data_IF_490449779672
#
_entry.id   IF_490449779672
#
_cell.length_a   1.000
_cell.length_b   1.000
_cell.length_c   1.000
_cell.angle_alpha   90.00
_cell.angle_beta   90.00
_cell.angle_gamma   90.00
#
_symmetry.space_group_name_H-M   'P 1'
#
loop_
_entity.id
_entity.type
_entity.pdbx_description
1 polymer ?
#
# COMPACT_ATOMS: atom_id res chain seq x y z
N UNK A 1 -4.53 21.78 -28.72
CA UNK A 1 -3.22 20.78 -28.93
C UNK A 1 -4.47 19.48 -29.44
N UNK A 2 -4.49 18.51 -30.11
CA UNK A 2 -5.15 17.21 -29.34
C UNK A 2 -4.34 16.18 -28.83
N UNK A 3 -4.71 16.25 -27.69
CA UNK A 3 -3.87 14.69 -26.52
C UNK A 3 -3.63 13.82 -27.48
N UNK A 4 -3.23 13.00 -27.05
CA UNK A 4 -2.62 11.36 -27.70
C UNK A 4 -3.95 10.61 -27.31
N UNK A 5 -4.16 9.58 -27.66
CA UNK A 5 -5.17 8.65 -27.74
C UNK A 5 -5.35 8.20 -26.46
N UNK A 6 -3.83 7.68 -26.15
CA UNK A 6 -3.52 7.22 -25.12
C UNK A 6 -3.52 7.77 -23.67
N UNK A 7 -3.52 9.08 -23.75
CA UNK A 7 -3.66 10.12 -22.51
C UNK A 7 -5.02 10.19 -22.33
N UNK A 8 -5.92 10.48 -23.38
CA UNK A 8 -7.52 10.46 -23.71
C UNK A 8 -8.15 8.98 -22.82
N UNK A 9 -7.59 7.84 -22.71
CA UNK A 9 -7.81 6.59 -22.37
C UNK A 9 -7.82 6.78 -20.99
N UNK A 10 -6.58 7.12 -20.19
CA UNK A 10 -5.54 7.00 -19.18
C UNK A 10 -6.96 8.41 -18.39
N UNK A 11 -6.96 9.39 -19.18
CA UNK A 11 -7.65 10.38 -18.54
C UNK A 11 -8.86 9.86 -18.25
N UNK A 12 -9.84 9.28 -18.76
CA UNK A 12 -10.83 8.35 -18.82
C UNK A 12 -11.25 7.40 -17.26
N UNK A 13 -9.79 6.99 -17.34
CA UNK A 13 -10.13 5.49 -16.48
C UNK A 13 -9.59 6.52 -15.16
N UNK A 14 -8.61 7.44 -15.15
CA UNK A 14 -8.25 8.23 -13.79
C UNK A 14 -9.92 9.16 -13.25
N UNK A 15 -10.79 9.62 -14.19
CA UNK A 15 -11.92 10.19 -13.92
C UNK A 15 -12.81 9.39 -13.53
N UNK A 16 -12.71 8.17 -13.97
CA UNK A 16 -13.57 7.54 -13.30
C UNK A 16 -13.56 6.24 -12.10
N UNK A 17 -12.26 6.22 -11.51
CA UNK A 17 -11.74 5.57 -10.41
C UNK A 17 -11.70 7.28 -9.43
N UNK A 18 -11.85 8.35 -9.46
CA UNK A 18 -11.60 9.25 -8.97
C UNK A 18 -12.69 10.49 -9.38
N UNK A 19 -13.86 9.91 -9.00
CA UNK A 19 -15.27 11.05 -9.03
C UNK A 19 -15.27 12.11 -8.13
N UNK A 20 -15.57 13.29 -8.10
CA UNK A 20 -15.66 14.54 -7.11
C UNK A 20 -16.33 13.89 -6.15
N UNK A 21 -15.65 14.29 -4.71
CA UNK A 21 -14.32 15.26 -4.62
C UNK A 21 -13.74 14.48 -4.10
N UNK A 22 -13.46 13.02 -4.61
CA UNK A 22 -12.56 11.99 -3.41
C UNK A 22 -10.96 12.52 -3.64
N UNK A 23 -10.49 12.98 -4.47
CA UNK A 23 -9.14 13.07 -4.09
C UNK A 23 -9.05 14.13 -3.56
N UNK A 24 -10.15 15.44 -3.64
CA UNK A 24 -9.97 16.84 -3.09
C UNK A 24 -10.09 16.63 -1.36
N UNK A 25 -10.76 15.55 -1.01
CA UNK A 25 -10.96 15.60 0.50
C UNK A 25 -9.72 14.69 0.89
N UNK A 26 -9.48 13.87 -0.07
CA UNK A 26 -8.27 13.03 0.79
C UNK A 26 -6.98 13.34 0.56
N UNK A 27 -6.99 13.79 -0.25
CA UNK A 27 -5.44 14.86 0.09
C UNK A 27 -5.13 15.86 1.00
N UNK A 28 -6.27 16.46 1.01
CA UNK A 28 -6.63 17.84 2.29
C UNK A 28 -6.44 17.00 3.69
N UNK A 29 -6.91 15.35 3.67
CA UNK A 29 -7.37 14.90 5.03
C UNK A 29 -5.77 14.46 5.08
N UNK A 30 -4.91 13.92 4.40
CA UNK A 30 -3.70 13.43 4.63
C UNK A 30 -2.91 14.49 5.00
N UNK A 31 -2.61 16.09 4.00
CA UNK A 31 -2.03 17.11 4.63
C UNK A 31 -2.20 17.48 5.76
N UNK A 32 -3.69 17.32 6.02
CA UNK A 32 -4.24 17.43 7.39
C UNK A 32 -3.11 16.97 8.42
N UNK A 33 -3.46 15.41 8.38
CA UNK A 33 -2.79 14.54 9.01
C UNK A 33 -1.50 14.22 9.62
N UNK A 34 -0.61 14.40 8.54
CA UNK A 34 0.50 14.46 8.57
C UNK A 34 1.39 15.26 8.65
N UNK A 35 0.76 16.86 8.21
CA UNK A 35 1.51 18.06 8.16
C UNK A 35 0.74 18.80 9.82
N UNK A 36 -0.41 19.27 9.79
CA UNK A 36 -1.36 20.39 10.21
C UNK A 36 -1.42 19.97 11.46
N UNK A 37 -1.63 18.32 11.99
CA UNK A 37 -1.85 18.06 13.57
C UNK A 37 -0.60 17.71 14.04
N UNK A 38 0.42 17.18 13.57
CA UNK A 38 1.95 17.42 14.15
C UNK A 38 2.54 18.48 14.11
N UNK A 39 2.71 19.57 13.04
CA UNK A 39 2.83 20.54 13.80
C UNK A 39 2.48 21.49 14.05
N UNK A 40 0.68 21.31 14.64
CA UNK A 40 0.36 22.38 15.76
C UNK A 40 0.80 21.26 17.22
N UNK A 41 1.28 20.22 17.58
CA UNK A 41 1.48 19.39 18.51
C UNK A 41 2.89 19.77 18.90
N UNK A 42 3.62 19.99 17.89
CA UNK A 42 5.32 20.64 18.26
C UNK A 42 5.07 22.09 18.36
N UNK A 43 4.33 22.78 17.70
CA UNK A 43 4.50 24.18 18.71
C UNK A 43 3.52 24.39 20.02
N UNK A 44 2.41 23.20 19.92
CA UNK A 44 2.13 23.87 21.41
C UNK A 44 3.09 23.15 22.90
N UNK A 45 4.41 23.29 22.47
CA UNK A 45 4.90 22.68 23.31
C UNK A 45 5.35 21.04 23.37
N UNK A 46 3.54 20.21 23.31
CA UNK A 46 3.52 18.75 23.07
C UNK A 46 4.47 17.75 22.33
N UNK A 47 6.09 18.69 22.19
CA UNK A 47 6.98 17.92 21.45
C UNK A 47 6.68 16.15 21.56
N UNK A 48 7.42 15.89 23.18
CA UNK A 48 6.79 14.56 22.63
C UNK A 48 5.93 13.87 22.50
N UNK A 49 4.88 14.29 22.50
CA UNK A 49 3.40 14.15 22.32
C UNK A 49 3.36 13.84 21.15
N UNK A 50 4.22 15.06 19.84
CA UNK A 50 3.57 14.98 18.81
C UNK A 50 4.90 14.13 17.69
N UNK A 51 5.68 13.91 18.33
CA UNK A 51 6.88 12.80 18.28
C UNK A 51 6.33 11.53 18.69
N UNK A 52 5.60 10.81 19.86
CA UNK A 52 5.01 9.76 20.13
C UNK A 52 4.03 9.61 19.23
N UNK A 53 3.30 10.36 19.19
CA UNK A 53 1.74 10.32 17.62
C UNK A 53 2.00 10.03 16.77
N UNK A 54 3.42 10.51 15.95
CA UNK A 54 3.99 10.38 14.76
C UNK A 54 4.84 9.07 14.85
N UNK A 55 5.14 8.29 15.78
CA UNK A 55 5.84 7.26 16.30
C UNK A 55 4.87 6.09 16.78
N UNK A 56 4.04 6.08 17.28
CA UNK A 56 2.79 4.81 17.18
C UNK A 56 2.19 4.57 16.22
N UNK A 57 2.71 2.99 15.96
CA UNK A 57 2.83 1.97 14.64
C UNK A 57 0.89 1.50 14.84
N UNK A 58 0.05 2.85 15.08
CA UNK A 58 -1.29 2.60 14.64
C UNK A 58 -1.08 3.37 13.32
N UNK A 59 -0.57 2.81 12.31
CA UNK A 59 -1.00 3.01 10.71
C UNK A 59 -1.55 3.93 10.93
N UNK A 60 -0.29 5.38 10.32
CA UNK A 60 -0.37 7.04 10.61
C UNK A 60 -1.51 7.26 9.51
N UNK A 61 -2.52 7.87 9.80
CA UNK A 61 -3.70 8.29 9.09
C UNK A 61 -3.96 7.74 7.59
N UNK A 62 -2.72 8.86 6.94
CA UNK A 62 -2.37 8.58 5.76
C UNK A 62 -1.95 7.81 4.58
N UNK A 63 -0.83 6.76 5.73
CA UNK A 63 -1.24 5.38 5.54
C UNK A 63 -1.54 4.62 4.79
N UNK A 64 -3.11 4.35 6.37
CA UNK A 64 -4.49 4.04 6.27
C UNK A 64 -5.40 4.39 5.14
N UNK A 65 -5.47 5.98 4.89
CA UNK A 65 -6.03 6.24 3.67
C UNK A 65 -5.71 6.03 2.28
N UNK A 66 -3.78 5.86 2.30
CA UNK A 66 -3.43 5.41 0.66
C UNK A 66 -4.05 4.20 0.62
N UNK A 67 -3.36 3.27 1.45
CA UNK A 67 -4.06 2.03 1.33
C UNK A 67 -5.65 1.51 1.04
N UNK A 68 -6.25 2.21 1.92
CA UNK A 68 -7.97 2.37 2.06
C UNK A 68 -8.21 2.45 0.66
N UNK A 69 -8.07 4.01 0.01
CA UNK A 69 -8.16 3.80 -1.42
C UNK A 69 -7.41 3.06 -2.51
N UNK A 70 -6.50 2.13 -2.50
CA UNK A 70 -6.02 1.49 -3.07
C UNK A 70 -7.21 0.17 -3.19
N UNK A 71 -7.09 -0.30 -1.94
CA UNK A 71 -8.08 -1.56 -2.32
C UNK A 71 -9.47 -1.38 -2.50
N UNK A 72 -9.95 0.26 -2.27
CA UNK A 72 -11.16 0.51 -2.79
C UNK A 72 -11.16 0.71 -4.64
N UNK A 73 -9.92 1.05 -4.85
CA UNK A 73 -9.94 1.49 -6.65
C UNK A 73 -9.98 -0.22 -6.90
N UNK A 74 -9.11 -0.99 -6.58
CA UNK A 74 -9.07 -2.62 -6.90
C UNK A 74 -10.18 -3.43 -6.85
N UNK A 75 -10.94 -3.32 -5.61
CA UNK A 75 -11.80 -4.39 -5.20
C UNK A 75 -12.81 -3.73 -6.19
N UNK A 76 -13.69 -2.50 -5.43
CA UNK A 76 -14.89 -2.16 -6.09
C UNK A 76 -14.84 -1.65 -7.50
N UNK A 77 -13.76 -0.88 -7.98
CA UNK A 77 -14.06 -0.16 -9.14
C UNK A 77 -13.38 -1.63 -10.23
N UNK A 78 -11.96 -1.82 -9.72
CA UNK A 78 -11.84 -2.50 -10.96
C UNK A 78 -12.24 -4.01 -11.30
N UNK A 79 -12.68 -4.27 -9.67
CA UNK A 79 -13.06 -5.69 -9.33
C UNK A 79 -14.59 -6.24 -10.15
N UNK A 80 -15.23 -4.61 -9.69
CA UNK A 80 -16.32 -4.52 -10.31
C UNK A 80 -16.76 -4.15 -11.56
N UNK A 81 -16.19 -3.76 -12.21
CA UNK A 81 -15.80 -3.75 -13.84
C UNK A 81 -15.42 -5.40 -14.34
N UNK A 82 -14.58 -6.05 -13.44
CA UNK A 82 -14.14 -7.47 -13.80
C UNK A 82 -15.47 -8.54 -13.51
N UNK A 83 -16.19 -8.32 -12.41
CA UNK A 83 -17.35 -8.82 -12.30
C UNK A 83 -18.43 -8.83 -13.07
N UNK A 84 -19.12 -7.11 -13.75
CA UNK A 84 -20.00 -7.16 -14.36
C UNK A 84 -19.57 -7.30 -15.94
N UNK A 85 -18.58 -7.80 -16.68
CA UNK A 85 -17.99 -7.74 -17.61
C UNK A 85 -17.95 -6.41 -18.48
N UNK A 86 -18.27 -5.19 -17.34
CA UNK A 86 -17.87 -3.92 -17.87
C UNK A 86 -16.73 -3.31 -18.34
N UNK A 87 -16.05 -4.13 -18.02
CA UNK A 87 -14.54 -3.90 -18.38
C UNK A 87 -14.42 -4.14 -20.03
N UNK A 88 -15.39 -4.56 -20.54
CA UNK A 88 -15.67 -4.53 -21.78
C UNK A 88 -15.83 -3.77 -23.03
N UNK A 89 -16.35 -2.61 -22.00
CA UNK A 89 -16.30 -1.12 -22.51
C UNK A 89 -15.17 -0.38 -22.43
N UNK A 90 -13.70 -0.99 -21.73
CA UNK A 90 -12.47 -0.43 -22.09
C UNK A 90 -11.28 -1.07 -22.55
N UNK A 91 -12.24 -2.52 -22.87
CA UNK A 91 -11.36 -3.24 -24.23
C UNK A 91 -12.09 -2.77 -25.47
N UNK A 92 -12.64 -2.38 -25.69
CA UNK A 92 -13.92 -2.14 -27.20
C UNK A 92 -12.79 -0.89 -27.58
N UNK A 93 -12.29 -0.19 -26.62
CA UNK A 93 -10.76 0.77 -27.13
C UNK A 93 -9.48 0.05 -28.02
N UNK A 94 -8.99 0.25 -28.90
CA UNK A 94 -7.92 -0.05 -29.48
C UNK A 94 -6.65 -0.30 -28.75
N UNK A 95 -6.60 -0.65 -27.01
CA UNK A 95 -5.46 -0.35 -26.70
C UNK A 95 -5.21 -2.02 -26.54
N UNK A 96 -4.10 -2.36 -26.29
CA UNK A 96 -3.09 -3.58 -25.68
C UNK A 96 -3.83 -4.05 -24.20
N UNK A 97 -3.98 -5.01 -23.93
CA UNK A 97 -4.24 -5.79 -22.91
C UNK A 97 -3.17 -5.17 -21.61
N UNK A 98 -2.08 -4.85 -22.23
CA UNK A 98 -1.04 -4.67 -20.88
C UNK A 98 -0.80 -3.41 -20.97
N UNK A 99 -0.94 -2.45 -21.91
CA UNK A 99 -1.17 -1.04 -21.62
C UNK A 99 -2.59 -0.67 -20.51
N UNK A 100 -3.80 -1.43 -20.89
CA UNK A 100 -4.56 -1.36 -19.89
C UNK A 100 -4.59 -1.88 -18.98
N UNK A 101 -3.77 -2.71 -18.66
CA UNK A 101 -3.15 -2.85 -16.71
C UNK A 101 -2.55 -1.91 -16.62
N UNK A 102 -1.64 -1.67 -17.11
CA UNK A 102 -0.61 -0.43 -16.52
C UNK A 102 -1.10 0.48 -16.61
N UNK A 103 -2.17 1.34 -16.95
CA UNK A 103 -2.80 2.46 -16.68
C UNK A 103 -3.83 1.83 -15.46
N UNK A 104 -4.56 0.84 -15.27
CA UNK A 104 -5.34 0.57 -14.29
C UNK A 104 -4.57 0.57 -12.85
N UNK A 105 -3.13 0.15 -13.23
CA UNK A 105 -2.36 -0.21 -11.94
C UNK A 105 -1.67 1.15 -11.26
N UNK A 106 -1.62 2.45 -12.79
CA UNK A 106 -1.21 3.87 -12.30
C UNK A 106 -1.48 4.50 -11.68
N UNK A 107 -3.36 4.14 -11.65
CA UNK A 107 -4.29 4.84 -11.03
C UNK A 107 -4.88 4.41 -9.90
N UNK A 108 -4.75 2.95 -9.48
CA UNK A 108 -5.49 2.00 -8.62
C UNK A 108 -4.57 2.29 -7.15
N UNK A 109 -3.14 1.58 -7.63
CA UNK A 109 -2.11 1.48 -6.84
C UNK A 109 -0.67 3.06 -6.69
N UNK A 110 -0.45 3.23 -7.56
CA UNK A 110 0.93 3.89 -8.04
C UNK A 110 0.72 5.40 -7.37
N UNK A 111 -0.78 6.05 -8.12
CA UNK A 111 -1.58 7.82 -7.83
C UNK A 111 -1.43 8.01 -6.15
N UNK A 112 -2.53 6.35 -4.93
CA UNK A 112 -2.36 6.96 -4.14
C UNK A 112 -1.33 6.89 -2.93
N UNK A 113 -0.41 6.03 -3.39
CA UNK A 113 1.18 5.54 -2.80
C UNK A 113 1.90 7.31 -3.33
N UNK A 114 1.83 7.52 -4.02
CA UNK A 114 2.51 9.14 -4.15
C UNK A 114 2.05 10.28 -3.73
N UNK A 115 0.54 9.85 -3.63
CA UNK A 115 -0.31 10.98 -2.94
C UNK A 115 0.26 10.92 -1.23
N UNK A 116 0.40 9.73 -0.15
CA UNK A 116 1.12 9.36 0.43
C UNK A 116 2.91 10.39 0.64
N UNK A 117 3.36 9.43 -0.54
CA UNK A 117 5.09 10.48 0.00
C UNK A 117 5.03 11.22 -0.24
N UNK A 118 4.25 11.77 -1.17
CA UNK A 118 4.36 13.56 -1.48
C UNK A 118 3.97 14.19 -0.31
N UNK A 119 3.45 14.05 0.36
CA UNK A 119 2.62 14.41 1.92
C UNK A 119 3.67 14.20 3.05
N UNK A 120 4.28 13.13 3.06
CA UNK A 120 4.77 12.30 4.44
C UNK A 120 6.42 13.27 3.63
N UNK A 121 7.28 13.61 2.72
CA UNK A 121 7.78 14.11 1.81
C UNK A 121 7.89 15.39 2.66
N UNK A 122 7.03 16.13 2.52
CA UNK A 122 6.78 17.59 2.83
C UNK A 122 6.72 17.71 4.41
N UNK A 123 5.86 16.75 5.01
CA UNK A 123 5.75 16.81 6.44
C UNK A 123 7.21 16.42 6.92
N UNK A 124 8.11 15.90 6.47
CA UNK A 124 9.89 16.01 6.89
C UNK A 124 10.54 16.63 6.56
N UNK A 125 10.12 17.37 5.62
CA UNK A 125 10.76 18.28 5.37
C UNK A 125 10.20 20.30 5.98
N UNK A 126 9.12 19.96 6.70
CA UNK A 126 8.27 21.49 6.98
C UNK A 126 8.72 21.07 9.05
N UNK A 127 8.60 19.69 8.99
CA UNK A 127 9.05 19.51 10.71
C UNK A 127 10.30 19.68 11.51
N UNK A 128 11.36 19.17 10.26
CA UNK A 128 12.80 19.18 10.40
C UNK A 128 12.88 18.07 11.43
N UNK A 129 11.81 16.83 11.24
CA UNK A 129 11.82 16.06 12.36
C UNK A 129 12.99 14.55 11.27
N UNK A 130 13.97 14.29 11.53
CA UNK A 130 14.68 13.28 10.63
C UNK A 130 13.32 11.95 10.93
N UNK A 131 13.14 11.44 10.07
CA UNK A 131 12.30 10.26 9.80
C UNK A 131 13.14 9.36 9.02
N UNK A 132 13.21 8.06 9.69
CA UNK A 132 14.29 6.61 9.72
C UNK A 132 13.59 6.29 8.47
N UNK A 133 14.55 6.21 7.01
CA UNK A 133 14.30 5.31 5.55
C UNK A 133 13.50 4.50 6.00
N UNK A 134 14.45 3.51 6.57
CA UNK A 134 14.10 2.04 6.94
C UNK A 134 12.47 2.20 7.24
N UNK A 135 11.72 2.58 7.72
CA UNK A 135 10.09 2.93 7.83
C UNK A 135 9.53 3.25 6.40
N UNK A 136 9.84 4.20 5.59
CA UNK A 136 9.14 4.71 4.55
C UNK A 136 9.25 3.69 3.27
N UNK A 137 10.24 2.59 3.33
CA UNK A 137 11.11 1.47 2.72
C UNK A 137 9.77 0.38 3.33
N UNK A 138 9.82 0.35 4.31
CA UNK A 138 9.21 -0.97 4.52
C UNK A 138 7.44 -0.80 4.54
N UNK A 139 6.78 0.97 4.60
CA UNK A 139 5.71 0.79 4.49
C UNK A 139 5.52 0.59 2.70
N UNK A 140 6.73 1.04 1.99
CA UNK A 140 6.75 1.01 0.52
C UNK A 140 6.47 -0.46 0.06
N UNK A 141 7.27 -1.12 0.11
CA UNK A 141 7.36 -2.86 0.15
C UNK A 141 5.93 -3.37 0.80
N UNK A 142 5.34 -3.33 1.99
CA UNK A 142 4.26 -3.76 2.49
C UNK A 142 2.82 -3.20 1.38
N UNK A 143 2.57 -1.98 1.39
CA UNK A 143 2.00 -1.62 0.17
C UNK A 143 2.12 -2.47 -0.69
N UNK A 144 2.55 -2.15 -1.30
CA UNK A 144 3.08 -2.87 -2.95
C UNK A 144 3.23 -4.58 -2.79
N UNK A 145 3.19 -5.15 -1.64
CA UNK A 145 2.72 -6.49 -1.51
C UNK A 145 1.63 -6.84 -1.46
N UNK A 146 0.84 -5.95 -0.55
CA UNK A 146 -0.90 -6.61 0.31
C UNK A 146 -1.61 -5.94 -1.05
N UNK A 147 -1.44 -4.67 -2.03
CA UNK A 147 -2.54 -4.68 -2.63
C UNK A 147 -1.91 -5.33 -4.35
N UNK A 148 -1.06 -5.72 -4.36
CA UNK A 148 -0.36 -6.71 -5.70
C UNK A 148 -1.33 -7.94 -4.88
N UNK A 149 -0.97 -8.56 -4.06
CA UNK A 149 -2.47 -9.84 -3.54
C UNK A 149 -3.52 -9.66 -3.71
N UNK A 150 -3.83 -8.33 -3.18
CA UNK A 150 -5.88 -8.17 -3.39
C UNK A 150 -5.82 -7.97 -4.95
N UNK A 151 -5.19 -7.37 -5.68
CA UNK A 151 -5.22 -7.64 -7.13
C UNK A 151 -5.04 -8.82 -7.65
N UNK A 152 -4.59 -10.00 -7.25
CA UNK A 152 -4.25 -11.24 -8.13
C UNK A 152 -5.55 -12.07 -7.65
N UNK A 153 -6.02 -12.09 -6.17
CA UNK A 153 -7.63 -12.12 -5.42
C UNK A 153 -8.51 -11.38 -6.63
N UNK A 154 -8.73 -10.34 -6.56
CA UNK A 154 -9.59 -9.77 -7.48
C UNK A 154 -9.95 -10.16 -8.84
N UNK A 155 -7.95 -10.46 -9.48
CA UNK A 155 -8.87 -10.92 -11.14
C UNK A 155 -9.01 -12.56 -10.83
N UNK A 156 -8.97 -13.02 -9.86
CA UNK A 156 -9.21 -14.61 -9.53
C UNK A 156 -10.43 -15.28 -9.33
N UNK A 157 -11.11 -14.34 -7.91
CA UNK A 157 -12.21 -14.54 -7.52
C UNK A 157 -13.39 -13.24 -8.37
N UNK A 158 -13.07 -12.89 -8.96
CA UNK A 158 -14.47 -11.94 -10.03
C UNK A 158 -15.26 -11.75 -9.01
N UNK A 159 -15.53 -11.85 -7.57
CA UNK A 159 -16.64 -10.97 -6.86
C UNK A 159 -15.92 -9.96 -5.65
N UNK A 160 -16.28 -8.80 -5.34
CA UNK A 160 -15.57 -7.74 -4.67
C UNK A 160 -16.24 -8.32 -3.54
N UNK A 161 -17.09 -8.83 -3.12
CA UNK A 161 -17.70 -9.35 -1.49
C UNK A 161 -16.95 -10.76 -1.14
N UNK A 162 -16.50 -11.39 -2.18
CA UNK A 162 -14.90 -12.51 -1.60
C UNK A 162 -13.53 -12.49 -1.70
N UNK A 163 -13.52 -11.45 -2.70
CA UNK A 163 -11.96 -10.70 -2.45
C UNK A 163 -11.95 -10.24 -1.20
N UNK A 164 -13.02 -9.16 -0.61
CA UNK A 164 -12.84 -7.95 0.55
C UNK A 164 -12.42 -9.29 1.65
N UNK A 165 -13.36 -10.47 1.85
CA UNK A 165 -13.13 -11.80 2.79
C UNK A 165 -12.23 -12.40 2.58
N UNK A 166 -11.64 -12.44 1.80
CA UNK A 166 -10.28 -13.41 1.28
C UNK A 166 -9.09 -12.32 1.55
N UNK A 167 -8.99 -11.56 0.75
CA UNK A 167 -8.08 -10.77 1.18
C UNK A 167 -8.21 -10.55 2.81
N UNK A 168 -8.67 -9.69 3.53
CA UNK A 168 -8.74 -9.73 4.93
C UNK A 168 -8.44 -10.24 5.44
N UNK A 169 -8.70 -11.53 5.18
CA UNK A 169 -8.02 -13.11 6.25
C UNK A 169 -6.81 -12.98 5.79
N UNK A 170 -6.55 -12.88 4.87
CA UNK A 170 -4.77 -13.42 4.27
C UNK A 170 -4.51 -13.04 4.71
N UNK A 171 -4.31 -11.11 4.75
CA UNK A 171 -3.32 -10.37 5.44
C UNK A 171 -3.61 -10.15 6.84
N UNK A 172 -4.66 -10.45 7.23
CA UNK A 172 -4.99 -10.32 8.63
C UNK A 172 -4.26 -11.88 9.43
N UNK A 173 -4.38 -12.74 9.08
CA UNK A 173 -3.34 -13.75 9.82
C UNK A 173 -1.95 -13.88 9.28
N UNK A 174 -1.49 -13.53 7.87
CA UNK A 174 -0.58 -13.26 7.72
C UNK A 174 0.44 -12.15 8.58
N UNK A 175 -0.28 -10.80 9.20
CA UNK A 175 0.02 -10.06 9.75
C UNK A 175 0.01 -10.38 11.28
N UNK A 176 -0.99 -10.92 11.88
CA UNK A 176 -1.66 -11.12 13.52
C UNK A 176 -0.33 -12.57 13.07
N UNK A 177 -0.38 -13.24 12.98
CA UNK A 177 0.14 -14.67 12.83
C UNK A 177 1.87 -14.49 13.03
N UNK A 178 2.50 -13.70 11.84
CA UNK A 178 3.40 -13.39 11.29
C UNK A 178 3.93 -12.39 12.86
N UNK A 179 3.38 -11.60 13.30
CA UNK A 179 3.69 -10.62 14.13
C UNK A 179 3.59 -11.50 15.78
N UNK A 180 2.42 -12.31 16.06
CA UNK A 180 3.22 -13.09 17.43
C UNK A 180 4.36 -14.25 17.28
N UNK A 181 4.36 -14.79 16.23
CA UNK A 181 5.43 -15.59 16.16
C UNK A 181 6.93 -14.49 16.00
N UNK A 182 7.12 -13.39 15.72
CA UNK A 182 8.39 -12.53 15.82
C UNK A 182 8.47 -12.28 17.04
N UNK A 183 7.70 -11.69 17.99
CA UNK A 183 7.32 -11.30 19.29
C UNK A 183 7.81 -13.11 19.80
N UNK A 184 7.25 -14.00 19.73
CA UNK A 184 7.45 -15.23 20.95
C UNK A 184 9.34 -15.36 20.36
N UNK A 185 9.85 -15.46 19.18
CA UNK A 185 11.13 -15.78 19.26
C UNK A 185 12.11 -14.59 19.52
N UNK A 186 11.89 -13.32 19.45
CA UNK A 186 12.29 -12.20 20.51
C UNK A 186 12.07 -11.94 21.77
N UNK A 187 11.07 -12.47 22.49
CA UNK A 187 10.51 -13.18 23.97
C UNK A 187 11.24 -13.98 24.38
N UNK A 188 11.92 -15.27 23.38
CA UNK A 188 12.29 -16.50 23.51
C UNK A 188 13.59 -16.66 23.69
N UNK A 189 14.12 -15.25 23.08
CA UNK A 189 15.64 -15.01 22.91
C UNK A 189 16.43 -16.30 21.57
N UNK A 190 15.20 -17.02 21.32
CA UNK A 190 15.75 -17.73 20.16
C UNK A 190 15.62 -17.58 18.35
N UNK A 191 16.60 -17.36 18.01
CA UNK A 191 16.51 -16.42 16.82
C UNK A 191 16.36 -17.30 15.88
N UNK A 192 16.58 -18.63 15.71
CA UNK A 192 16.80 -18.86 14.41
C UNK A 192 15.50 -19.26 13.41
N UNK A 193 14.55 -18.88 13.92
CA UNK A 193 13.12 -18.44 12.64
C UNK A 193 13.31 -17.37 12.45
N UNK A 194 13.63 -16.30 13.08
CA UNK A 194 13.18 -14.66 12.89
C UNK A 194 14.01 -14.19 11.53
N UNK A 195 14.57 -15.10 11.05
CA UNK A 195 14.99 -14.88 9.36
C UNK A 195 13.76 -15.26 8.73
N UNK A 196 13.19 -16.70 8.80
CA UNK A 196 11.74 -17.14 8.06
C UNK A 196 10.48 -15.97 8.38
N UNK A 197 10.42 -16.06 9.49
CA UNK A 197 9.23 -14.84 10.13
C UNK A 197 9.37 -13.99 9.80
N UNK A 198 10.59 -13.16 9.48
CA UNK A 198 10.42 -11.66 9.29
C UNK A 198 9.84 -11.03 8.23
N UNK A 199 9.44 -11.87 7.07
CA UNK A 199 8.37 -11.53 5.76
C UNK A 199 6.89 -11.11 5.93
N UNK A 200 6.71 -11.81 6.76
CA UNK A 200 5.52 -11.51 7.34
C UNK A 200 4.62 -10.12 8.56
N UNK A 201 6.05 -10.14 9.21
CA UNK A 201 5.69 -8.82 9.99
C UNK A 201 7.05 -8.13 9.99
N UNK A 202 7.96 -7.27 8.97
CA UNK A 202 9.15 -6.65 9.83
C UNK A 202 9.14 -5.50 10.66
N UNK A 203 7.84 -5.17 10.36
CA UNK A 203 7.83 -4.32 11.21
C UNK A 203 8.01 -4.56 13.13
N UNK A 204 7.99 -5.70 13.73
CA UNK A 204 8.19 -6.19 15.35
C UNK A 204 9.65 -6.15 14.91
N UNK A 205 10.48 -6.91 14.38
CA UNK A 205 12.18 -6.53 13.75
C UNK A 205 12.38 -5.08 14.00
N UNK A 206 12.08 -4.20 13.50
CA UNK A 206 12.45 -2.74 13.13
C UNK A 206 12.26 -2.12 15.08
N UNK A 207 11.02 -2.44 15.70
CA UNK A 207 10.72 -1.82 16.72
C UNK A 207 11.67 -2.60 17.67
N UNK A 208 11.95 -3.80 17.88
CA UNK A 208 13.43 -4.57 18.45
C UNK A 208 14.00 -3.90 18.50
N UNK A 209 15.06 -3.70 17.16
CA UNK A 209 16.12 -3.10 16.81
C UNK A 209 16.49 -1.73 17.35
N UNK A 210 15.22 -0.94 17.49
CA UNK A 210 15.14 0.60 17.93
C UNK A 210 15.23 0.80 19.30
N UNK A 211 14.98 -0.75 20.21
CA UNK A 211 14.83 -0.63 21.47
C UNK A 211 16.21 -1.45 22.06
N UNK A 212 17.15 -2.31 21.21
CA UNK A 212 17.98 -3.33 21.96
C UNK A 212 19.17 -2.33 21.14
N UNK A 213 19.12 -1.07 20.45
CA UNK A 213 20.21 -0.68 19.18
C UNK A 213 21.05 -1.76 19.36
N UNK A 214 20.72 -2.88 18.33
CA UNK A 214 21.45 -3.96 17.75
C UNK A 214 21.11 -3.70 16.16
N UNK A 215 22.24 -4.01 15.57
CA UNK A 215 22.11 -4.24 14.14
C UNK A 215 21.82 -5.84 13.94
N UNK A 216 20.58 -6.22 13.47
CA UNK A 216 20.28 -7.46 13.24
C UNK A 216 19.94 -7.38 12.00
N UNK A 217 20.59 -8.18 11.29
CA UNK A 217 20.60 -8.52 9.41
C UNK A 217 19.26 -8.86 9.30
N UNK A 218 18.07 -9.76 9.75
CA UNK A 218 16.75 -10.11 9.31
C UNK A 218 15.56 -9.23 9.26
N UNK A 219 15.69 -7.80 9.39
CA UNK A 219 15.02 -6.67 8.58
C UNK A 219 15.33 -6.53 7.13
N UNK A 220 16.43 -6.57 6.73
CA UNK A 220 17.01 -6.64 5.31
C UNK A 220 16.35 -7.64 4.46
N UNK A 221 16.18 -9.04 5.09
CA UNK A 221 15.71 -10.06 5.02
C UNK A 221 14.65 -10.17 4.70
N UNK A 222 13.87 -9.58 5.51
CA UNK A 222 12.14 -9.93 5.79
C UNK A 222 11.56 -8.29 4.22
N UNK A 223 12.56 -7.89 4.34
CA UNK A 223 12.28 -6.63 3.16
C UNK A 223 12.12 -7.33 1.68
N UNK A 224 13.45 -7.47 1.30
CA UNK A 224 13.59 -8.28 0.43
C UNK A 224 12.85 -9.44 0.26
N UNK A 225 12.58 -10.28 1.10
CA UNK A 225 11.51 -11.30 0.36
C UNK A 225 10.42 -10.62 0.28
N UNK A 226 9.70 -9.42 0.59
CA UNK A 226 8.18 -9.39 0.72
C UNK A 226 8.60 -8.48 -0.66
N UNK A 227 9.39 -7.80 -0.91
CA UNK A 227 9.87 -7.12 -2.40
C UNK A 227 9.60 -8.05 -3.50
N UNK A 228 10.79 -9.47 -3.73
CA UNK A 228 10.37 -10.59 -4.54
C UNK A 228 9.09 -10.87 -4.78
N UNK A 229 8.47 -11.10 -3.72
CA UNK A 229 7.10 -11.67 -3.61
C UNK A 229 6.08 -10.80 -4.25
N UNK A 230 5.99 -9.67 -4.13
CA UNK A 230 5.31 -8.31 -4.50
C UNK A 230 5.67 -8.38 -5.87
N UNK A 231 6.76 -8.37 -6.41
CA UNK A 231 7.18 -8.44 -8.05
C UNK A 231 6.61 -9.70 -8.75
N UNK A 232 6.86 -10.56 -8.21
CA UNK A 232 5.80 -12.03 -8.20
C UNK A 232 4.53 -11.62 -8.76
N UNK A 233 3.93 -11.56 -7.80
CA UNK A 233 2.64 -11.16 -7.65
C UNK A 233 2.50 -10.29 -8.87
N UNK A 234 2.64 -9.21 -9.14
CA UNK A 234 2.61 -8.48 -9.67
C UNK A 234 2.70 -9.01 -11.22
N UNK A 235 3.67 -10.07 -11.95
CA UNK A 235 3.85 -10.28 -12.48
C UNK A 235 2.75 -11.87 -13.25
N UNK A 236 2.70 -12.04 -11.78
CA UNK A 236 1.26 -13.29 -12.25
C UNK A 236 -0.03 -12.53 -12.47
N UNK A 237 -0.18 -11.47 -11.63
CA UNK A 237 -1.48 -10.63 -11.90
C UNK A 237 -1.53 -9.78 -13.54
N UNK A 238 -0.36 -9.65 -14.06
CA UNK A 238 -0.19 -9.11 -15.62
C UNK A 238 -0.65 -10.15 -16.44
N UNK A 239 -0.24 -11.76 -16.28
CA UNK A 239 -0.35 -12.21 -17.27
C UNK A 239 -1.81 -13.43 -16.86
N UNK A 240 -2.65 -13.21 -15.58
CA UNK A 240 -3.98 -13.72 -15.56
C UNK A 240 -4.76 -12.23 -15.77
N UNK A 241 -4.39 -10.92 -15.99
CA UNK A 241 -5.35 -10.04 -16.79
C UNK A 241 -4.98 -10.29 -18.19
N UNK A 242 -4.31 -10.69 -18.92
CA UNK A 242 -4.15 -11.06 -20.10
C UNK A 242 -4.78 -12.15 -21.01
N UNK A 243 -5.04 -13.33 -19.95
CA UNK A 243 -5.64 -14.28 -19.81
C UNK A 243 -7.61 -14.16 -19.43
N UNK A 244 -8.04 -12.77 -19.31
CA UNK A 244 -9.09 -12.64 -18.91
C UNK A 244 -9.86 -12.63 -20.48
N UNK A 245 -10.71 -14.16 -20.74
CA UNK A 245 -11.38 -14.22 -21.75
C UNK A 245 -12.90 -13.05 -21.35
N UNK A 246 -13.72 -12.26 -22.24
CA UNK A 246 -14.74 -11.48 -22.23
C UNK A 246 -15.77 -12.78 -22.50
#
# INVERSE_FOLDING_TARGET
MRLSRDFQILKMIFKERYREPTLEVIFSTMIVSNVFITAFYARALFSLYGIVLAFIPLISVSETIAFAIGMRNIIFVTGDHIARQTIVSFLTFPISRIKLFSFIYITDLLVPYLCWLSSTEIYILLSGIDVPQGLILLYSIGYFFSLNLILLITLTMRSSGLVTLFSGFVLGVLFVFGGIAEYYEIISNNLSLANIISFANPYVILLYQAIRNSNINYFNFGVIIEFITSLVLLVISIIKFKELEV
#
